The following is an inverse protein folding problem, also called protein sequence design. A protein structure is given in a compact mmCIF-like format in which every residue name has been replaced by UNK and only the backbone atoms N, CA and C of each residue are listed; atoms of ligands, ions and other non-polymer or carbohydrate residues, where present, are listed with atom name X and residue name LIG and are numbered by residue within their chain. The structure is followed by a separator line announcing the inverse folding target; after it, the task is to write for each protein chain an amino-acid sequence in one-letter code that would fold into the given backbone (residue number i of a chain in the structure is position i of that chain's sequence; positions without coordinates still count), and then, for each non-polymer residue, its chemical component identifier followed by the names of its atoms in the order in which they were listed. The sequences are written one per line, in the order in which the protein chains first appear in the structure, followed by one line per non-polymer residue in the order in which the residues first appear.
data_IF_715001602881
#
_entry.id   IF_715001602881
#
_cell.length_a   1.000
_cell.length_b   1.000
_cell.length_c   1.000
_cell.angle_alpha   90.00
_cell.angle_beta   90.00
_cell.angle_gamma   90.00
#
_symmetry.space_group_name_H-M   'P 1'
#
loop_
_entity.id
_entity.type
_entity.pdbx_description
1 polymer ?
#
# COMPACT_ATOMS: atom_id res chain seq x y z
N UNK A 1 -0.32 2.09 16.78
CA UNK A 1 -0.09 3.40 17.31
C UNK A 1 1.32 3.14 17.32
N UNK A 2 2.14 3.73 16.64
CA UNK A 2 3.35 4.93 17.15
C UNK A 2 3.10 5.91 17.48
N UNK A 3 3.66 6.49 17.96
CA UNK A 3 4.46 8.06 18.30
C UNK A 3 5.22 8.28 18.18
N UNK A 4 5.03 9.33 17.20
CA UNK A 4 6.41 10.14 16.10
C UNK A 4 7.87 10.62 16.98
N UNK A 5 6.69 11.10 18.25
CA UNK A 5 7.47 12.19 19.37
C UNK A 5 7.17 11.60 20.98
N UNK A 6 7.81 10.23 20.98
CA UNK A 6 7.22 9.93 22.55
C UNK A 6 7.62 10.87 23.85
N UNK A 7 8.92 11.57 23.48
CA UNK A 7 9.28 12.87 24.24
C UNK A 7 8.43 13.85 24.88
N UNK A 8 7.36 14.12 23.79
CA UNK A 8 6.29 14.91 23.85
C UNK A 8 5.52 14.56 24.95
N UNK A 9 5.29 13.12 25.30
CA UNK A 9 4.74 12.47 26.39
C UNK A 9 4.78 13.16 27.67
N UNK A 10 6.38 14.17 27.87
CA UNK A 10 6.69 14.68 29.50
C UNK A 10 6.07 15.94 29.30
N UNK A 11 4.95 16.80 28.63
CA UNK A 11 4.11 17.67 28.67
C UNK A 11 2.98 17.04 29.67
N UNK A 12 2.71 15.69 29.79
CA UNK A 12 1.65 15.31 30.75
C UNK A 12 1.81 15.75 32.18
N UNK A 13 3.53 15.84 32.59
CA UNK A 13 4.05 16.18 33.61
C UNK A 13 3.29 17.48 34.14
N UNK A 14 2.85 18.50 32.99
CA UNK A 14 2.26 19.78 33.68
C UNK A 14 0.95 19.59 34.50
N UNK A 15 0.25 18.17 34.24
CA UNK A 15 -0.44 17.92 35.00
C UNK A 15 -0.75 17.69 36.49
N UNK A 16 0.27 17.32 37.08
CA UNK A 16 0.70 17.01 38.56
C UNK A 16 0.57 18.60 39.12
N UNK A 17 1.81 19.23 38.23
CA UNK A 17 2.11 21.26 39.11
C UNK A 17 0.68 21.74 38.95
N UNK A 18 -0.68 21.61 38.19
CA UNK A 18 -1.64 22.35 37.92
C UNK A 18 -2.18 21.59 39.18
N UNK A 19 -2.50 20.90 39.57
CA UNK A 19 -3.12 19.87 40.73
C UNK A 19 -2.71 20.62 41.86
N UNK A 20 -1.61 20.78 41.80
CA UNK A 20 -0.68 21.00 43.05
C UNK A 20 -1.00 22.85 43.33
N UNK A 21 -1.23 23.72 42.22
CA UNK A 21 -1.43 25.40 42.13
C UNK A 21 -2.94 24.71 42.76
N UNK A 22 -3.62 24.26 42.19
CA UNK A 22 -5.18 24.35 42.79
C UNK A 22 -5.25 23.31 43.81
N UNK A 23 -3.99 22.84 44.44
CA UNK A 23 -4.65 22.43 46.06
C UNK A 23 -3.91 23.15 47.04
N UNK A 24 -3.11 24.87 46.82
CA UNK A 24 -2.89 26.04 47.38
C UNK A 24 -3.97 26.38 47.56
N UNK A 25 -4.81 26.24 48.30
CA UNK A 25 -6.13 27.18 49.26
C UNK A 25 -5.11 27.71 50.06
N UNK A 26 -5.97 29.31 50.02
CA UNK A 26 -5.35 29.94 51.02
C UNK A 26 -6.31 30.14 52.17
N UNK A 27 -5.55 29.85 53.39
CA UNK A 27 -5.77 29.61 54.45
C UNK A 27 -6.80 30.58 54.75
N UNK A 28 -8.42 30.12 55.22
CA UNK A 28 -9.52 31.02 56.08
C UNK A 28 -8.94 31.87 56.50
N UNK A 29 -9.34 33.30 56.55
CA UNK A 29 -8.83 34.78 57.08
C UNK A 29 -10.40 34.36 58.59
N UNK A 30 -9.49 34.07 59.72
CA UNK A 30 -10.23 34.21 61.18
C UNK A 30 -11.04 35.28 61.18
N UNK A 31 -12.42 35.93 61.19
CA UNK A 31 -12.77 37.00 61.43
C UNK A 31 -13.69 36.64 62.73
N UNK A 32 -13.18 38.26 63.81
CA UNK A 32 -13.60 37.92 64.83
C UNK A 32 -15.08 38.57 64.84
N UNK A 33 -16.50 37.56 64.96
CA UNK A 33 -17.61 38.20 64.54
C UNK A 33 -18.54 38.18 66.19
N UNK A 34 -19.18 39.41 66.25
CA UNK A 34 -20.07 39.49 67.53
C UNK A 34 -21.21 38.51 67.65
N UNK A 35 -21.83 37.28 67.15
CA UNK A 35 -22.72 36.72 67.26
C UNK A 35 -22.30 35.30 66.78
N UNK A 36 -22.21 34.36 67.00
CA UNK A 36 -22.26 33.02 66.57
C UNK A 36 -23.35 32.26 65.85
N UNK A 37 -24.34 32.84 66.57
CA UNK A 37 -25.77 32.06 66.33
C UNK A 37 -26.22 31.95 64.91
N UNK A 38 -26.45 33.28 64.48
CA UNK A 38 -26.98 33.88 62.94
C UNK A 38 -25.83 33.19 62.00
N UNK A 39 -24.55 33.03 62.26
CA UNK A 39 -23.68 32.35 61.19
C UNK A 39 -23.91 30.84 61.38
N UNK A 40 -24.33 30.30 62.42
CA UNK A 40 -24.50 28.76 62.24
C UNK A 40 -25.54 28.76 61.17
N UNK A 41 -26.64 29.04 61.09
CA UNK A 41 -28.28 29.07 60.73
C UNK A 41 -27.77 29.11 59.32
N UNK A 42 -26.60 30.20 58.72
CA UNK A 42 -26.51 30.61 57.15
C UNK A 42 -25.60 29.29 56.60
N UNK A 43 -24.71 29.00 57.82
CA UNK A 43 -23.90 27.41 57.63
C UNK A 43 -24.92 26.34 57.19
N UNK A 44 -26.11 26.13 57.66
CA UNK A 44 -26.70 24.65 57.82
C UNK A 44 -27.54 24.92 56.28
N UNK A 45 -28.13 25.99 55.42
CA UNK A 45 -28.56 25.97 54.75
C UNK A 45 -27.74 25.69 53.81
N UNK A 46 -26.26 25.87 54.04
CA UNK A 46 -24.86 25.78 52.88
C UNK A 46 -24.77 24.34 52.46
N UNK A 47 -25.33 23.79 52.96
CA UNK A 47 -24.40 22.13 53.41
C UNK A 47 -25.66 21.17 52.59
N UNK A 48 -26.89 21.52 51.72
CA UNK A 48 -27.25 20.74 50.43
C UNK A 48 -26.73 20.34 49.41
N UNK A 49 -26.09 21.59 48.74
CA UNK A 49 -25.81 21.44 47.36
C UNK A 49 -24.23 21.12 47.09
N UNK A 50 -23.88 20.40 48.00
CA UNK A 50 -22.66 19.61 48.21
C UNK A 50 -21.89 18.99 46.92
N UNK A 51 -22.69 18.63 46.23
CA UNK A 51 -22.56 17.51 45.02
C UNK A 51 -22.02 18.38 43.52
N UNK A 52 -22.97 19.45 43.28
CA UNK A 52 -22.92 20.37 41.88
C UNK A 52 -21.74 21.34 41.84
N UNK A 53 -22.03 21.88 43.32
CA UNK A 53 -21.26 23.00 43.55
C UNK A 53 -19.47 22.79 43.56
N UNK A 54 -19.25 21.51 44.06
CA UNK A 54 -18.01 20.96 44.18
C UNK A 54 -17.50 21.04 42.55
N UNK A 55 -18.42 20.22 41.29
CA UNK A 55 -17.91 19.98 40.35
C UNK A 55 -17.73 21.71 39.85
N UNK A 56 -18.44 22.50 40.26
CA UNK A 56 -18.51 23.62 39.29
C UNK A 56 -17.34 24.67 40.06
N UNK A 57 -17.05 24.32 41.03
CA UNK A 57 -15.22 24.82 41.64
C UNK A 57 -14.35 24.09 41.17
N UNK A 58 -14.21 22.84 40.81
CA UNK A 58 -13.52 22.16 40.34
C UNK A 58 -13.35 22.40 38.49
N UNK A 59 -14.29 22.72 38.07
CA UNK A 59 -14.81 23.00 36.90
C UNK A 59 -13.47 23.66 35.75
N UNK A 60 -13.29 24.87 35.80
CA UNK A 60 -11.90 25.29 35.69
C UNK A 60 -10.22 24.48 35.90
N UNK A 61 -10.78 23.60 36.78
CA UNK A 61 -9.45 22.93 37.35
C UNK A 61 -9.69 21.47 35.94
N UNK A 62 -10.48 21.03 35.43
CA UNK A 62 -11.07 20.22 34.89
C UNK A 62 -10.86 20.52 33.25
N UNK A 63 -11.05 21.90 32.90
CA UNK A 63 -11.06 22.67 31.48
C UNK A 63 -9.45 22.65 31.51
N UNK A 64 -8.59 23.20 32.27
CA UNK A 64 -7.48 23.03 32.14
C UNK A 64 -6.44 21.83 31.80
N UNK A 65 -6.80 21.00 32.61
CA UNK A 65 -6.46 19.61 32.44
C UNK A 65 -6.67 18.90 31.02
N UNK A 66 -8.14 19.22 30.55
CA UNK A 66 -8.61 18.75 29.41
C UNK A 66 -7.61 19.43 28.35
N UNK A 67 -7.48 20.83 27.97
CA UNK A 67 -6.49 21.49 27.46
C UNK A 67 -5.30 20.97 27.72
N UNK A 68 -4.31 20.73 28.70
CA UNK A 68 -2.84 19.96 28.58
C UNK A 68 -3.22 18.51 27.76
N UNK A 69 -4.28 17.86 27.83
CA UNK A 69 -4.50 16.44 27.99
C UNK A 69 -4.30 16.94 25.65
N UNK A 70 -5.57 17.96 25.52
CA UNK A 70 -5.70 17.74 24.02
C UNK A 70 -3.87 18.55 23.15
N UNK A 71 -3.64 19.47 23.83
CA UNK A 71 -1.77 19.94 23.66
C UNK A 71 -1.15 18.77 23.16
N UNK A 72 -0.94 17.42 24.33
CA UNK A 72 -0.10 16.55 24.28
C UNK A 72 -0.77 16.10 23.49
N UNK A 73 -1.74 15.72 22.76
CA UNK A 73 -2.44 14.90 21.99
C UNK A 73 -1.87 15.51 20.53
N UNK A 74 -2.19 16.55 20.45
CA UNK A 74 -2.18 17.35 18.66
C UNK A 74 -0.35 17.12 19.03
N UNK A 75 0.19 17.61 20.05
CA UNK A 75 1.91 17.26 20.02
C UNK A 75 2.55 16.17 19.60
N UNK A 76 1.74 14.95 20.15
CA UNK A 76 2.15 13.69 19.46
C UNK A 76 1.79 13.32 18.04
N UNK A 77 1.22 13.84 18.11
CA UNK A 77 0.61 13.35 16.52
C UNK A 77 -0.15 12.07 16.43
N UNK A 78 -1.22 11.48 17.41
CA UNK A 78 -0.87 9.96 17.04
C UNK A 78 -1.84 9.55 16.09
N UNK A 79 -0.90 9.03 15.02
CA UNK A 79 -1.08 8.57 13.98
C UNK A 79 -2.00 7.21 13.56
N UNK A 80 -2.97 6.53 13.70
CA UNK A 80 -3.69 5.25 13.24
C UNK A 80 -2.83 4.84 12.13
N UNK A 81 -1.62 4.05 12.12
CA UNK A 81 -1.61 3.22 11.23
C UNK A 81 -2.59 2.17 11.21
N UNK A 82 -3.39 2.46 10.46
CA UNK A 82 -4.81 1.11 10.21
C UNK A 82 -3.66 0.56 9.43
N UNK A 83 -3.85 -0.95 10.13
CA UNK A 83 -2.99 -2.57 9.42
C UNK A 83 -3.99 -2.23 8.19
N UNK A 84 -3.61 -1.61 7.29
CA UNK A 84 -3.10 -2.05 6.07
C UNK A 84 -2.24 -3.07 5.97
N UNK A 85 -2.14 -4.24 5.88
CA UNK A 85 -1.19 -4.90 5.41
C UNK A 85 -0.91 -4.05 4.01
N UNK A 86 0.88 -3.56 4.10
CA UNK A 86 1.28 -3.00 2.84
C UNK A 86 1.77 -3.80 1.73
N UNK A 87 0.18 -4.57 1.42
CA UNK A 87 0.56 -5.03 0.11
C UNK A 87 0.85 -4.24 -0.80
N UNK A 88 2.22 -4.45 -1.35
CA UNK A 88 3.09 -3.58 -2.58
C UNK A 88 1.79 -4.02 -3.96
N UNK A 89 2.30 -3.29 -4.63
CA UNK A 89 1.98 -3.20 -6.19
C UNK A 89 2.29 -4.15 -6.76
N UNK A 90 1.19 -4.61 -7.85
CA UNK A 90 1.26 -5.59 -8.66
C UNK A 90 1.88 -5.21 -9.85
N UNK A 91 3.12 -5.68 -10.31
CA UNK A 91 3.65 -5.83 -11.69
C UNK A 91 3.38 -6.96 -12.48
N UNK A 92 2.25 -7.17 -13.50
CA UNK A 92 1.72 -8.01 -14.67
C UNK A 92 2.97 -7.60 -15.67
N UNK A 93 3.95 -9.02 -15.68
CA UNK A 93 4.80 -9.01 -16.72
C UNK A 93 3.97 -10.42 -17.80
N UNK A 94 3.37 -9.96 -19.07
CA UNK A 94 2.58 -10.62 -19.75
C UNK A 94 3.50 -11.14 -20.76
N UNK A 95 4.06 -12.38 -21.76
CA UNK A 95 4.15 -12.59 -22.97
C UNK A 95 3.25 -12.47 -23.85
N UNK A 96 3.99 -12.09 -24.71
CA UNK A 96 3.32 -11.76 -25.81
C UNK A 96 3.68 -12.33 -27.18
N UNK A 97 5.00 -13.24 -26.88
CA UNK A 97 5.57 -14.06 -28.08
C UNK A 97 4.93 -14.80 -29.08
N UNK A 98 5.71 -14.99 -30.04
CA UNK A 98 5.42 -15.58 -30.91
C UNK A 98 3.90 -17.26 -30.00
N UNK A 99 4.83 -17.59 -29.51
CA UNK A 99 5.36 -18.94 -29.01
C UNK A 99 3.53 -19.11 -27.88
N UNK A 100 3.23 -17.96 -27.90
CA UNK A 100 1.90 -17.63 -26.93
C UNK A 100 0.89 -17.78 -27.56
N UNK A 101 1.10 -17.71 -29.34
CA UNK A 101 -0.33 -17.95 -29.84
C UNK A 101 -0.36 -20.02 -30.37
N UNK A 102 0.63 -20.62 -29.51
CA UNK A 102 -0.09 -21.71 -29.89
C UNK A 102 -1.51 -21.99 -29.51
N UNK A 103 -2.03 -22.66 -30.27
CA UNK A 103 -3.46 -23.70 -29.71
C UNK A 103 -3.15 -25.17 -29.15
N UNK A 104 -4.25 -24.79 -27.66
CA UNK A 104 -4.20 -25.66 -26.63
C UNK A 104 -5.89 -26.42 -26.80
N UNK A 105 -5.86 -26.74 -25.81
CA UNK A 105 -7.54 -27.45 -25.68
C UNK A 105 -8.58 -26.56 -25.09
N UNK A 106 -7.94 -25.52 -23.95
CA UNK A 106 -8.95 -24.36 -23.76
C UNK A 106 -8.48 -22.88 -24.47
N UNK A 107 -8.13 -22.75 -25.69
CA UNK A 107 -7.77 -21.56 -26.55
C UNK A 107 -6.51 -21.45 -26.80
N UNK A 108 -5.75 -20.34 -26.89
CA UNK A 108 -4.80 -20.02 -27.01
C UNK A 108 -4.35 -19.90 -26.01
N UNK A 109 -2.34 -20.44 -25.69
CA UNK A 109 -1.69 -20.15 -24.60
C UNK A 109 -1.65 -18.62 -24.24
N UNK A 110 -1.87 -17.69 -25.14
CA UNK A 110 -1.85 -16.06 -24.71
C UNK A 110 -3.53 -15.70 -23.91
N UNK A 111 -4.92 -16.24 -24.45
CA UNK A 111 -5.79 -16.23 -23.91
C UNK A 111 -5.81 -17.18 -22.48
N UNK A 112 -5.11 -17.95 -22.33
CA UNK A 112 -4.96 -18.25 -20.69
C UNK A 112 -4.11 -17.74 -19.93
N UNK A 113 -3.08 -16.62 -20.32
CA UNK A 113 -2.25 -16.05 -20.03
C UNK A 113 -3.45 -14.60 -19.04
N UNK A 114 -4.26 -13.86 -20.51
CA UNK A 114 -5.19 -13.28 -20.54
C UNK A 114 -5.90 -13.33 -19.40
N UNK A 115 -6.97 -14.36 -18.88
CA UNK A 115 -7.31 -14.93 -18.42
C UNK A 115 -7.03 -14.84 -16.65
N UNK A 116 -5.61 -15.50 -16.76
CA UNK A 116 -5.57 -15.16 -15.48
C UNK A 116 -4.63 -13.53 -14.81
N UNK A 117 -4.41 -13.24 -15.76
CA UNK A 117 -3.83 -11.92 -15.59
C UNK A 117 -5.10 -11.09 -15.06
N UNK A 118 -6.61 -11.56 -15.89
CA UNK A 118 -7.51 -11.04 -14.90
C UNK A 118 -8.23 -11.38 -13.61
N UNK A 119 -7.86 -12.33 -13.56
CA UNK A 119 -7.91 -13.03 -12.16
C UNK A 119 -7.02 -12.63 -10.97
N UNK A 120 -5.88 -12.08 -11.34
CA UNK A 120 -5.02 -11.77 -10.32
C UNK A 120 -5.23 -10.01 -10.22
N UNK A 121 -5.83 -9.41 -11.28
CA UNK A 121 -6.45 -7.89 -11.36
C UNK A 121 -7.87 -8.06 -10.38
N UNK A 122 -8.56 -8.83 -10.14
CA UNK A 122 -9.72 -9.17 -9.37
C UNK A 122 -9.32 -9.55 -7.64
N UNK A 123 -8.62 -10.36 -7.78
CA UNK A 123 -8.11 -10.53 -6.25
C UNK A 123 -7.04 -9.32 -5.87
N UNK A 124 -6.55 -8.29 -6.25
CA UNK A 124 -5.61 -7.62 -6.12
C UNK A 124 -6.62 -6.48 -5.14
N UNK A 125 -5.72 -6.38 -4.03
CA UNK A 125 -6.48 -4.98 -2.66
C UNK A 125 -7.20 -4.03 -3.72
N UNK A 126 -7.56 -3.05 -3.12
CA UNK A 126 -8.72 -1.81 -3.66
C UNK A 126 -7.49 -0.90 -3.15
N UNK A 127 -6.11 -1.06 -2.72
CA UNK A 127 -4.92 0.68 -2.43
C UNK A 127 -3.50 -0.37 -2.98
N UNK A 128 -4.06 -1.24 -4.29
CA UNK A 128 -2.60 -1.66 -4.86
C UNK A 128 -3.10 -0.93 -6.48
N UNK A 129 -2.10 -0.54 -6.98
CA UNK A 129 -1.52 -0.31 -8.27
C UNK A 129 -1.06 -1.53 -8.87
N UNK A 130 -1.54 -1.67 -10.33
CA UNK A 130 -1.08 -2.51 -10.99
C UNK A 130 -0.24 -1.72 -11.98
N UNK A 131 1.14 -2.26 -12.26
CA UNK A 131 1.64 -2.07 -13.73
C UNK A 131 1.76 -3.18 -14.63
N UNK A 132 1.36 -2.83 -16.16
CA UNK A 132 1.17 -3.75 -17.01
C UNK A 132 2.38 -3.64 -17.82
N UNK A 133 3.44 -4.72 -17.76
CA UNK A 133 4.63 -4.56 -19.00
C UNK A 133 4.09 -5.82 -20.16
N UNK A 134 4.13 -5.27 -21.11
CA UNK A 134 4.26 -6.30 -22.33
C UNK A 134 5.86 -6.86 -22.58
N UNK A 135 5.98 -8.33 -22.97
CA UNK A 135 7.18 -8.89 -23.10
C UNK A 135 7.23 -9.22 -23.97
N UNK A 136 6.71 -8.56 -25.43
CA UNK A 136 7.02 -8.51 -27.23
C UNK A 136 8.92 -8.44 -27.39
N UNK A 137 8.04 -9.13 -28.94
CA UNK A 137 9.86 -8.35 -29.11
C UNK A 137 10.60 -7.29 -28.71
N UNK A 138 9.88 -5.70 -28.33
CA UNK A 138 10.74 -5.15 -27.43
C UNK A 138 9.78 -4.83 -26.08
N UNK A 139 10.15 -5.12 -25.30
CA UNK A 139 9.89 -4.59 -24.11
C UNK A 139 8.99 -3.40 -23.35
N UNK A 140 7.79 -3.13 -22.94
CA UNK A 140 7.61 -2.11 -23.54
C UNK A 140 6.40 -2.02 -22.28
N UNK A 141 6.11 -0.80 -21.09
CA UNK A 141 5.27 -0.44 -20.34
C UNK A 141 4.12 -0.40 -20.55
N UNK A 142 2.76 -1.12 -21.52
CA UNK A 142 1.65 -0.85 -21.64
C UNK A 142 1.13 0.14 -20.74
N UNK A 143 1.15 -0.15 -19.45
CA UNK A 143 0.42 1.17 -18.59
C UNK A 143 1.40 1.09 -17.69
N UNK A 144 1.77 2.52 -16.93
CA UNK A 144 2.28 2.79 -15.63
C UNK A 144 1.16 2.27 -14.63
N UNK A 145 1.79 2.59 -13.14
CA UNK A 145 0.87 2.02 -12.09
C UNK A 145 -0.71 2.85 -12.26
N UNK A 146 -1.61 1.78 -12.43
CA UNK A 146 -3.28 2.11 -12.38
C UNK A 146 -3.67 1.39 -11.14
N UNK A 147 -4.52 2.39 -10.50
CA UNK A 147 -5.59 2.33 -9.04
C UNK A 147 -6.35 1.26 -9.45
N UNK A 148 -7.20 1.97 -10.85
CA UNK A 148 -8.62 1.49 -11.27
C UNK A 148 -8.23 0.15 -12.15
N UNK A 149 -9.31 -0.49 -11.64
CA UNK A 149 -9.46 -2.24 -12.31
C UNK A 149 -9.69 -2.28 -13.47
N UNK A 150 -10.97 -1.68 -13.71
CA UNK A 150 -12.04 -1.37 -14.99
C UNK A 150 -10.50 -1.12 -15.85
N UNK A 151 -10.10 -0.35 -15.51
CA UNK A 151 -9.11 0.44 -16.78
C UNK A 151 -7.69 -0.45 -17.12
N UNK A 152 -7.53 -1.33 -15.65
CA UNK A 152 -6.19 -1.83 -15.78
C UNK A 152 -6.66 -3.56 -16.77
N UNK A 153 -8.19 -3.95 -16.64
CA UNK A 153 -8.85 -5.16 -17.25
C UNK A 153 -8.73 -4.73 -18.68
N UNK A 154 -9.12 -3.54 -18.95
CA UNK A 154 -8.97 -2.81 -20.56
C UNK A 154 -7.79 -2.78 -21.15
N UNK A 155 -6.70 -2.50 -20.24
CA UNK A 155 -5.49 -2.49 -21.20
C UNK A 155 -4.77 -3.79 -21.43
N UNK A 156 -5.07 -4.95 -20.42
CA UNK A 156 -4.61 -6.11 -20.29
C UNK A 156 -5.85 -6.92 -21.80
N UNK A 157 -6.70 -6.56 -22.14
CA UNK A 157 -7.79 -7.14 -22.96
C UNK A 157 -7.30 -6.43 -24.53
N UNK A 158 -6.77 -5.26 -24.31
CA UNK A 158 -5.92 -4.50 -25.38
C UNK A 158 -4.89 -4.88 -25.93
N UNK A 159 -4.49 -5.84 -25.32
CA UNK A 159 -3.04 -6.36 -25.56
C UNK A 159 -3.30 -7.59 -26.66
N UNK A 160 -2.14 -7.55 -27.54
CA UNK A 160 -2.19 -8.68 -28.80
C UNK A 160 -0.45 -9.49 -28.59
N UNK A 161 -0.95 -11.00 -28.88
CA UNK A 161 0.48 -11.40 -29.44
C UNK A 161 1.07 -11.45 -30.37
N UNK A 162 2.35 -11.37 -30.80
CA UNK A 162 3.41 -10.95 -31.56
C UNK A 162 3.75 -12.43 -32.65
N UNK A 163 4.23 -12.31 -33.85
CA UNK A 163 4.87 -13.27 -34.24
C UNK A 163 6.14 -13.06 -34.25
N UNK A 164 6.65 -12.86 -33.51
CA UNK A 164 8.34 -12.51 -32.96
C UNK A 164 8.46 -12.95 -31.85
N UNK A 165 9.92 -13.65 -31.26
CA UNK A 165 10.75 -14.07 -30.16
C UNK A 165 10.05 -13.07 -29.42
N UNK A 166 9.59 -13.28 -27.96
CA UNK A 166 9.75 -12.19 -26.71
C UNK A 166 11.09 -12.15 -26.02
N UNK A 167 10.89 -10.83 -25.46
CA UNK A 167 12.70 -10.66 -24.93
C UNK A 167 12.31 -10.79 -23.18
N UNK A 168 11.97 -12.02 -22.52
CA UNK A 168 11.66 -11.76 -21.38
C UNK A 168 12.07 -11.46 -20.44
N UNK A 169 13.12 -11.69 -20.18
CA UNK A 169 14.91 -11.16 -19.34
C UNK A 169 14.17 -10.04 -19.64
N UNK A 170 14.57 -9.19 -20.20
CA UNK A 170 14.70 -7.72 -20.45
C UNK A 170 13.36 -7.63 -20.05
N UNK A 171 12.14 -7.54 -20.07
CA UNK A 171 10.76 -7.48 -19.49
C UNK A 171 11.16 -7.29 -18.10
N UNK A 172 11.50 -8.57 -18.10
CA UNK A 172 11.50 -8.89 -16.26
C UNK A 172 12.34 -7.59 -15.51
N UNK A 173 13.78 -7.41 -16.10
CA UNK A 173 14.61 -6.28 -15.66
C UNK A 173 13.71 -5.00 -15.86
N UNK A 174 12.87 -4.40 -16.48
CA UNK A 174 12.01 -3.82 -16.77
C UNK A 174 10.88 -3.51 -15.57
N UNK A 175 10.58 -4.55 -15.18
CA UNK A 175 9.54 -4.52 -14.25
C UNK A 175 9.78 -4.31 -12.88
N UNK A 176 11.50 -5.06 -12.78
CA UNK A 176 12.39 -4.78 -11.66
C UNK A 176 12.82 -3.52 -11.18
N UNK A 177 12.64 -2.36 -12.16
CA UNK A 177 13.21 -1.20 -11.96
C UNK A 177 11.96 -0.28 -11.55
N UNK A 178 10.91 -0.83 -11.60
CA UNK A 178 10.11 -0.15 -10.77
C UNK A 178 9.54 -0.48 -8.97
N UNK A 179 10.18 -1.75 -9.16
CA UNK A 179 9.85 -2.25 -7.61
C UNK A 179 10.56 -1.56 -6.69
N UNK A 180 9.36 -1.19 -5.65
CA UNK A 180 10.02 -0.73 -4.20
C UNK A 180 10.48 -1.25 -3.20
N UNK A 181 11.74 -1.32 -2.69
CA UNK A 181 12.27 -2.14 -1.76
C UNK A 181 11.90 -1.93 -0.37
N UNK A 182 10.70 -1.09 -0.06
CA UNK A 182 10.25 -0.59 0.83
C UNK A 182 8.63 -1.07 1.26
N UNK A 183 7.73 -1.58 -0.25
CA UNK A 183 6.67 -2.59 -0.39
C UNK A 183 6.95 -3.67 -0.53
N UNK A 184 5.98 -4.54 -0.21
CA UNK A 184 5.76 -5.74 -0.52
C UNK A 184 5.30 -6.21 -1.92
N UNK A 185 6.04 -5.62 -3.07
CA UNK A 185 6.10 -5.51 -4.50
C UNK A 185 5.53 -7.02 -4.77
N UNK A 186 5.02 -7.23 -5.95
CA UNK A 186 4.82 -8.59 -6.33
C UNK A 186 4.80 -8.79 -7.89
N UNK A 187 6.00 -9.43 -8.39
CA UNK A 187 5.73 -9.59 -10.35
C UNK A 187 4.79 -10.70 -10.34
N UNK A 188 4.41 -10.81 -10.96
CA UNK A 188 3.60 -11.98 -11.78
C UNK A 188 4.43 -12.01 -13.11
N UNK A 189 4.48 -12.75 -13.37
CA UNK A 189 5.39 -13.45 -15.08
C UNK A 189 4.44 -14.56 -15.90
N UNK A 190 3.33 -13.91 -16.80
CA UNK A 190 2.49 -15.02 -17.22
C UNK A 190 3.26 -15.41 -18.83
N UNK A 191 3.67 -16.76 -18.86
CA UNK A 191 4.60 -16.94 -19.52
C UNK A 191 4.13 -18.53 -20.15
N UNK A 192 4.87 -18.92 -21.17
CA UNK A 192 4.91 -20.59 -21.76
C UNK A 192 6.46 -21.09 -21.54
N UNK A 193 7.37 -20.43 -20.71
CA UNK A 193 8.82 -20.61 -20.26
C UNK A 193 9.43 -21.01 -21.13
N UNK A 194 9.24 -20.80 -22.08
CA UNK A 194 10.19 -20.83 -23.65
C UNK A 194 11.89 -20.26 -23.68
N UNK A 195 12.16 -19.79 -22.39
CA UNK A 195 13.28 -19.25 -22.39
C UNK A 195 14.13 -19.89 -21.36
N UNK A 196 15.26 -20.20 -22.08
CA UNK A 196 16.31 -21.18 -21.08
C UNK A 196 17.21 -19.72 -20.39
N UNK A 197 17.20 -18.35 -19.97
CA UNK A 197 17.74 -17.63 -19.16
C UNK A 197 16.78 -17.40 -17.99
N UNK A 198 15.59 -17.74 -18.15
CA UNK A 198 14.48 -17.36 -17.33
C UNK A 198 15.24 -17.83 -15.48
N UNK A 199 15.44 -19.25 -15.94
CA UNK A 199 15.60 -19.87 -14.49
C UNK A 199 16.56 -18.97 -13.56
N UNK A 200 17.29 -17.91 -13.69
CA UNK A 200 18.74 -17.64 -12.52
C UNK A 200 17.87 -16.36 -12.31
N UNK A 201 16.98 -16.11 -12.85
CA UNK A 201 16.06 -14.08 -12.39
C UNK A 201 14.96 -14.68 -11.04
N UNK A 202 14.51 -16.06 -11.58
CA UNK A 202 12.99 -16.69 -10.49
C UNK A 202 14.07 -16.60 -9.45
N UNK A 203 15.54 -17.39 -9.66
CA UNK A 203 15.77 -17.93 -7.70
C UNK A 203 16.45 -16.84 -7.19
N UNK A 204 16.62 -15.87 -8.31
CA UNK A 204 17.29 -14.24 -7.22
C UNK A 204 16.17 -13.58 -6.84
N UNK A 205 15.31 -13.64 -7.05
CA UNK A 205 13.80 -12.57 -6.85
C UNK A 205 13.00 -13.34 -6.08
N UNK A 206 12.41 -13.45 -4.64
CA UNK A 206 11.61 -13.91 -4.39
C UNK A 206 10.18 -13.50 -4.34
N UNK A 207 9.96 -12.38 -4.75
CA UNK A 207 8.84 -11.62 -5.53
C UNK A 207 8.21 -12.10 -6.68
N UNK A 208 9.16 -12.38 -7.00
CA UNK A 208 8.81 -13.14 -8.75
C UNK A 208 8.00 -14.70 -8.69
N UNK A 209 6.50 -14.79 -9.23
CA UNK A 209 5.82 -15.29 -9.13
C UNK A 209 5.80 -15.90 -10.87
N UNK A 210 6.02 -16.59 -11.14
CA UNK A 210 5.89 -17.14 -12.91
C UNK A 210 4.67 -18.31 -12.50
N UNK A 211 3.94 -17.50 -13.44
CA UNK A 211 2.46 -18.61 -14.18
C UNK A 211 2.58 -18.92 -15.50
N UNK A 212 2.76 -20.37 -15.33
CA UNK A 212 3.91 -21.22 -16.95
C UNK A 212 2.60 -21.54 -17.52
N UNK A 213 2.11 -20.78 -18.65
CA UNK A 213 1.21 -21.59 -19.71
C UNK A 213 1.58 -22.76 -20.48
N UNK A 214 0.53 -24.13 -20.02
CA UNK A 214 1.28 -25.37 -20.52
C UNK A 214 0.55 -25.99 -21.78
N UNK A 215 0.86 -26.70 -22.60
CA UNK A 215 0.08 -27.18 -23.79
C UNK A 215 0.47 -26.66 -24.84
N UNK A 216 -0.06 -27.52 -25.87
CA UNK A 216 0.36 -27.56 -27.13
C UNK A 216 1.81 -28.15 -27.69
N UNK A 217 1.75 -29.38 -27.75
CA UNK A 217 3.17 -30.41 -28.10
C UNK A 217 3.88 -29.82 -29.20
N UNK A 218 3.01 -29.73 -30.05
CA UNK A 218 3.73 -29.17 -31.64
C UNK A 218 3.57 -27.76 -31.67
N UNK A 219 4.60 -27.03 -30.68
CA UNK A 219 5.19 -25.76 -31.40
C UNK A 219 6.30 -25.94 -31.92
N UNK A 220 6.17 -26.00 -33.39
CA UNK A 220 7.34 -25.95 -34.18
C UNK A 220 6.92 -24.25 -35.13
N UNK A 221 8.28 -23.64 -34.36
CA UNK A 221 8.16 -21.83 -35.32
C UNK A 221 9.45 -21.91 -35.43
N UNK A 222 9.27 -21.03 -37.12
CA UNK A 222 10.65 -20.99 -37.47
C UNK A 222 11.41 -19.67 -36.85
N UNK A 223 12.62 -20.30 -35.95
CA UNK A 223 13.17 -19.25 -34.96
C UNK A 223 14.37 -18.52 -35.98
N UNK A 224 14.66 -18.53 -36.73
CA UNK A 224 15.38 -17.96 -37.59
C UNK A 224 15.20 -17.97 -39.06
N UNK A 225 14.96 -17.01 -40.01
CA UNK A 225 15.10 -17.11 -41.42
C UNK A 225 16.17 -15.78 -41.79
N UNK A 226 16.97 -16.07 -42.40
CA UNK A 226 17.65 -15.20 -42.91
C UNK A 226 18.10 -15.28 -44.70
N UNK A 227 17.89 -14.31 -45.37
CA UNK A 227 17.74 -14.26 -46.82
C UNK A 227 18.98 -13.05 -47.22
N UNK A 228 20.12 -13.77 -48.32
CA UNK A 228 20.76 -12.72 -48.31
C UNK A 228 20.57 -12.03 -50.05
N UNK A 229 20.77 -11.08 -50.26
CA UNK A 229 20.82 -10.56 -52.37
C UNK A 229 22.02 -11.23 -52.63
N UNK A 230 21.79 -12.13 -53.77
CA UNK A 230 23.22 -12.49 -54.09
C UNK A 230 23.66 -11.30 -54.85
N UNK A 231 25.27 -11.22 -54.54
CA UNK A 231 26.06 -10.29 -55.11
C UNK A 231 26.17 -9.94 -56.62
N UNK A 232 25.98 -11.00 -56.94
CA UNK A 232 26.15 -11.80 -58.75
C UNK A 232 25.14 -11.46 -59.37
N UNK A 233 24.17 -11.91 -58.69
CA UNK A 233 22.62 -11.63 -59.63
C UNK A 233 21.40 -10.73 -58.49
N UNK A 234 21.56 -9.77 -58.57
CA UNK A 234 20.88 -8.58 -57.59
C UNK A 234 19.46 -9.20 -57.99
N UNK A 235 18.90 -9.90 -58.53
CA UNK A 235 17.36 -10.35 -58.47
C UNK A 235 16.88 -11.81 -57.80
N UNK A 236 18.11 -12.42 -57.59
CA UNK A 236 18.09 -13.56 -56.60
C UNK A 236 18.57 -13.54 -54.90
N UNK A 237 17.63 -13.83 -53.97
CA UNK A 237 17.91 -14.18 -53.20
C UNK A 237 18.59 -15.64 -52.45
N UNK A 238 19.18 -16.03 -51.48
CA UNK A 238 19.69 -16.95 -51.16
C UNK A 238 19.62 -17.54 -49.96
#
# INVERSE_FOLDING_TARGET
MQFLSPVMLLTLGLIPLLILIHALKPRPKELDVTNLFLWQEVFREHRSRLTLDRLRKNLPLLLQILVVVLLALALTRPVWQYLTRNTGNILLVIDTSASMQTRTAAGTRFEQARQQALEVIDQADPHQEILIVDAGHTPSIASGFVADRAKAKELVNALTPSDAPGRLEQAVYLALSFVNPAQEDVIYLLTDGAGQQLSDVLQTHHNLVPILMSGGERNVGITKFEFRQRLDQPDQYE
#
